data_IF_407921984949
#
_entry.id   IF_407921984949
#
_cell.length_a   1.000
_cell.length_b   1.000
_cell.length_c   1.000
_cell.angle_alpha   90.00
_cell.angle_beta   90.00
_cell.angle_gamma   90.00
#
_symmetry.space_group_name_H-M   'P 1'
#
loop_
_entity.id
_entity.type
_entity.pdbx_description
1 polymer ?
#
# COMPACT_ATOMS: atom_id res chain seq x y z
N UNK A 1 1.41 -20.25 -0.52
CA UNK A 1 1.59 -21.54 -1.91
C UNK A 1 0.74 -22.72 -0.94
N UNK A 2 0.56 -23.43 0.16
CA UNK A 2 0.17 -24.14 0.60
C UNK A 2 -1.39 -24.05 1.21
N UNK A 3 -1.81 -22.94 1.06
CA UNK A 3 -3.42 -22.76 1.27
C UNK A 3 -3.97 -22.47 -0.03
N UNK A 4 -3.54 -21.94 -1.52
CA UNK A 4 -3.77 -21.47 -2.13
C UNK A 4 -4.18 -22.67 -3.34
N UNK A 5 -3.42 -23.72 -2.44
CA UNK A 5 -3.39 -25.50 -3.29
C UNK A 5 -4.85 -25.98 -2.98
N UNK A 6 -4.94 -25.45 -1.58
CA UNK A 6 -6.37 -26.60 -0.55
C UNK A 6 -7.33 -25.66 -1.07
N UNK A 7 -7.40 -24.37 -1.16
CA UNK A 7 -8.54 -23.15 -1.41
C UNK A 7 -8.99 -23.42 -2.45
N UNK A 8 -8.24 -23.73 -3.82
CA UNK A 8 -8.63 -24.10 -5.34
C UNK A 8 -8.64 -25.97 -5.46
N UNK A 9 -8.54 -26.78 -4.59
CA UNK A 9 -8.40 -27.98 -4.86
C UNK A 9 -7.37 -28.53 -5.65
N UNK A 10 -6.29 -27.90 -6.15
CA UNK A 10 -5.64 -28.19 -7.20
C UNK A 10 -4.19 -28.73 -6.59
N UNK A 11 -3.54 -29.71 -7.70
CA UNK A 11 -1.82 -29.95 -7.33
C UNK A 11 -0.95 -28.92 -7.60
N UNK A 12 0.11 -29.09 -7.45
CA UNK A 12 1.30 -28.06 -7.89
C UNK A 12 1.33 -27.77 -9.75
N UNK A 13 1.07 -28.67 -10.13
CA UNK A 13 0.72 -29.23 -11.86
C UNK A 13 -0.53 -28.90 -12.37
N UNK A 14 -1.31 -29.22 -11.65
CA UNK A 14 -2.90 -28.55 -12.01
C UNK A 14 -3.20 -27.03 -11.84
N UNK A 15 -2.67 -25.98 -10.70
CA UNK A 15 -2.19 -25.19 -10.57
C UNK A 15 -1.16 -24.11 -11.52
N UNK A 16 -0.57 -25.19 -11.93
CA UNK A 16 0.43 -24.26 -13.39
C UNK A 16 -0.17 -24.10 -14.85
N UNK A 17 -0.91 -25.67 -14.62
CA UNK A 17 -1.47 -25.30 -15.91
C UNK A 17 -2.84 -24.11 -16.08
N UNK A 18 -3.55 -24.34 -14.76
CA UNK A 18 -4.60 -23.13 -14.70
C UNK A 18 -4.00 -21.68 -15.03
N UNK A 19 -2.77 -21.32 -13.99
CA UNK A 19 -2.69 -20.30 -14.26
C UNK A 19 -1.36 -19.64 -15.13
N UNK A 20 -1.58 -20.86 -16.30
CA UNK A 20 -0.53 -20.48 -17.86
C UNK A 20 -1.61 -20.35 -18.98
N UNK A 21 -2.66 -21.04 -18.91
CA UNK A 21 -3.63 -21.19 -19.71
C UNK A 21 -4.92 -20.06 -19.78
N UNK A 22 -5.18 -19.67 -18.67
CA UNK A 22 -6.32 -18.97 -17.67
C UNK A 22 -5.95 -17.72 -17.18
N UNK A 23 -5.64 -17.04 -18.14
CA UNK A 23 -5.37 -14.74 -17.43
C UNK A 23 -6.57 -14.75 -16.55
N UNK A 24 -7.74 -14.96 -16.85
CA UNK A 24 -8.76 -15.04 -15.57
C UNK A 24 -8.28 -15.21 -13.94
N UNK A 25 -8.19 -16.67 -14.06
CA UNK A 25 -7.21 -17.25 -12.94
C UNK A 25 -6.66 -16.67 -12.05
N UNK A 26 -5.46 -16.53 -13.35
CA UNK A 26 -4.10 -15.63 -12.53
C UNK A 26 -4.49 -14.55 -12.02
N UNK A 27 -5.23 -13.52 -12.65
CA UNK A 27 -5.53 -12.51 -11.62
C UNK A 27 -6.44 -12.78 -10.67
N UNK A 28 -7.21 -13.29 -10.45
CA UNK A 28 -7.87 -14.18 -8.99
C UNK A 28 -6.87 -14.37 -8.44
N UNK A 29 -5.96 -15.05 -8.57
CA UNK A 29 -4.61 -15.86 -7.63
C UNK A 29 -3.81 -14.87 -7.04
N UNK A 30 -2.98 -13.63 -8.13
CA UNK A 30 -2.80 -12.90 -7.21
C UNK A 30 -3.19 -11.53 -6.51
N UNK A 31 -4.60 -11.55 -6.57
CA UNK A 31 -5.22 -11.30 -5.90
C UNK A 31 -5.84 -11.58 -4.77
N UNK A 32 -5.96 -12.36 -4.40
CA UNK A 32 -6.14 -14.00 -3.11
C UNK A 32 -4.20 -13.97 -2.53
N UNK A 33 -3.26 -13.49 -3.11
CA UNK A 33 -2.06 -13.87 -2.54
C UNK A 33 -1.76 -12.63 -1.80
N UNK A 34 -2.49 -11.70 -2.15
CA UNK A 34 -2.15 -10.10 -1.59
C UNK A 34 -2.38 -9.67 -0.56
N UNK A 35 -2.08 -9.62 0.36
CA UNK A 35 -2.59 -9.26 1.57
C UNK A 35 -2.45 -7.76 1.49
N UNK A 36 -3.99 -7.29 1.37
CA UNK A 36 -4.54 -6.03 1.26
C UNK A 36 -5.02 -5.69 2.89
N UNK A 37 -3.39 -5.26 3.51
CA UNK A 37 -4.03 -4.56 4.69
C UNK A 37 -3.60 -3.30 5.11
N UNK A 38 -4.03 -2.30 4.77
CA UNK A 38 -3.83 -0.69 4.85
C UNK A 38 -4.36 0.05 5.89
N UNK A 39 -3.51 0.79 7.10
CA UNK A 39 -3.99 1.51 7.81
C UNK A 39 -3.54 3.04 7.60
N UNK A 40 -4.00 3.81 7.94
CA UNK A 40 -3.18 5.56 8.36
C UNK A 40 -2.31 5.26 9.03
N UNK A 41 -1.51 5.64 8.75
CA UNK A 41 0.02 6.05 9.71
C UNK A 41 0.23 4.44 10.26
N UNK A 42 -0.01 3.17 9.47
CA UNK A 42 1.39 1.91 10.25
C UNK A 42 2.53 2.11 10.69
N UNK A 43 2.09 1.30 11.55
CA UNK A 43 3.91 1.73 12.14
C UNK A 43 4.23 2.76 12.41
N UNK A 44 3.62 3.36 13.54
CA UNK A 44 3.79 5.31 13.71
C UNK A 44 5.17 5.37 14.02
N UNK A 45 6.12 4.56 14.73
CA UNK A 45 7.64 4.73 15.01
C UNK A 45 8.59 5.00 13.11
N UNK A 46 7.80 5.14 12.47
CA UNK A 46 8.21 5.07 11.21
C UNK A 46 7.41 6.02 10.55
N UNK A 47 6.80 6.98 10.97
CA UNK A 47 6.29 8.03 10.79
C UNK A 47 6.85 9.12 11.43
N UNK A 48 7.46 8.72 12.81
CA UNK A 48 7.90 9.58 13.64
C UNK A 48 8.85 10.26 13.30
N UNK A 49 9.96 8.86 12.70
CA UNK A 49 11.25 9.04 12.09
C UNK A 49 10.90 9.78 10.89
N UNK A 50 10.44 9.52 9.75
CA UNK A 50 9.96 10.28 8.78
C UNK A 50 9.72 12.14 9.50
N UNK A 51 8.92 12.24 10.16
CA UNK A 51 8.55 14.04 10.82
C UNK A 51 9.84 14.46 11.32
N UNK A 52 10.37 13.92 12.13
CA UNK A 52 11.56 14.66 13.02
C UNK A 52 12.62 14.49 12.28
N UNK A 53 12.82 13.20 11.69
CA UNK A 53 14.50 13.35 11.21
C UNK A 53 14.78 13.59 10.16
N UNK A 54 14.04 12.72 9.20
CA UNK A 54 14.39 12.78 7.42
C UNK A 54 13.44 14.06 6.83
N UNK A 55 12.22 14.55 6.66
CA UNK A 55 11.95 15.17 6.18
C UNK A 55 11.45 16.72 6.38
N UNK A 56 12.57 17.54 8.06
CA UNK A 56 12.89 18.49 7.95
C UNK A 56 13.79 18.60 7.14
N UNK A 57 14.62 17.45 7.16
CA UNK A 57 16.17 17.89 6.20
C UNK A 57 15.77 18.40 4.59
N UNK A 58 14.47 17.80 4.47
CA UNK A 58 14.64 18.04 2.96
C UNK A 58 13.68 19.15 2.74
N UNK A 59 13.48 20.12 3.38
CA UNK A 59 12.86 21.87 3.61
C UNK A 59 13.41 22.67 2.51
N UNK A 60 14.93 22.57 2.24
CA UNK A 60 15.76 23.38 1.46
C UNK A 60 16.00 22.77 0.12
N UNK A 61 15.26 21.53 -0.34
CA UNK A 61 15.29 21.05 -1.98
C UNK A 61 13.98 21.72 -2.52
N UNK A 62 14.47 22.12 -4.03
CA UNK A 62 13.20 22.43 -4.56
C UNK A 62 12.02 21.48 -4.94
N UNK A 63 12.38 19.94 -4.76
CA UNK A 63 11.79 19.27 -5.53
C UNK A 63 11.97 18.48 -4.37
N UNK A 64 10.94 17.48 -4.06
CA UNK A 64 10.83 15.98 -3.13
C UNK A 64 10.24 14.97 -4.21
N UNK A 65 10.51 13.78 -4.06
CA UNK A 65 10.31 12.93 -5.33
C UNK A 65 9.95 11.48 -3.97
N UNK A 66 8.86 10.80 -3.94
CA UNK A 66 8.90 10.02 -2.82
C UNK A 66 7.92 8.91 -3.69
N UNK A 67 8.21 7.79 -3.28
CA UNK A 67 7.48 6.44 -4.27
C UNK A 67 7.25 5.17 -2.97
N UNK A 68 6.03 5.16 -3.07
CA UNK A 68 5.37 4.11 -1.95
C UNK A 68 4.88 2.68 -3.40
N UNK A 69 5.80 2.03 -3.05
CA UNK A 69 5.75 0.70 -3.74
C UNK A 69 4.81 -0.49 -2.74
N UNK A 70 3.73 -1.06 -4.02
CA UNK A 70 2.92 -1.74 -3.12
C UNK A 70 2.13 -0.69 -2.42
N UNK A 71 1.54 0.58 -2.49
CA UNK A 71 0.73 0.95 -2.03
C UNK A 71 -0.42 0.77 -1.54
N UNK A 72 -1.18 -0.33 -2.12
CA UNK A 72 -2.90 -0.93 -1.79
C UNK A 72 -3.98 0.05 -1.95
N UNK A 73 -4.49 -0.13 -0.76
CA UNK A 73 -5.43 0.57 -1.00
C UNK A 73 -5.52 2.23 -0.65
N UNK A 74 -4.24 3.03 -0.51
CA UNK A 74 -3.64 4.10 -0.59
C UNK A 74 -3.56 4.97 0.50
N UNK A 75 -3.80 4.07 1.47
CA UNK A 75 -3.67 4.76 3.42
C UNK A 75 -2.57 5.17 3.44
N UNK A 76 -1.20 4.82 3.12
CA UNK A 76 -0.28 5.00 3.37
C UNK A 76 0.67 6.08 2.72
N UNK A 77 -0.17 6.49 1.14
CA UNK A 77 0.48 7.54 0.32
C UNK A 77 -0.40 8.64 0.58
N UNK A 78 -1.59 8.49 1.38
CA UNK A 78 -2.13 9.61 1.91
C UNK A 78 -1.67 9.68 3.57
N UNK A 79 -1.46 9.26 4.38
CA UNK A 79 -0.49 9.07 5.71
C UNK A 79 0.46 9.98 5.24
N UNK A 80 1.47 9.94 4.17
CA UNK A 80 2.67 10.74 3.47
C UNK A 80 2.09 11.69 3.06
N UNK A 81 0.97 12.05 2.34
CA UNK A 81 0.62 13.55 1.82
C UNK A 81 -0.05 14.38 3.15
N UNK A 82 -0.66 13.96 4.28
CA UNK A 82 -1.37 14.65 5.07
C UNK A 82 0.14 15.10 6.31
N UNK A 83 1.35 14.14 6.10
CA UNK A 83 2.74 14.38 7.36
C UNK A 83 3.34 15.41 6.51
N UNK A 84 3.44 15.34 4.77
CA UNK A 84 4.14 16.93 4.26
C UNK A 84 3.20 18.05 3.90
N UNK A 85 1.97 17.60 4.16
CA UNK A 85 0.82 19.08 4.21
C UNK A 85 1.58 20.17 5.95
N UNK A 86 1.42 19.35 6.89
CA UNK A 86 2.11 19.42 8.55
C UNK A 86 3.33 20.44 8.60
N UNK A 87 3.74 19.59 7.03
CA UNK A 87 5.34 20.20 6.96
C UNK A 87 5.25 21.45 6.57
N UNK A 88 4.81 21.99 5.66
CA UNK A 88 4.87 22.42 4.58
C UNK A 88 5.66 22.41 3.50
N UNK A 89 5.57 20.81 2.96
CA UNK A 89 6.62 20.12 1.92
C UNK A 89 5.26 19.80 0.81
N UNK A 90 4.36 20.18 0.84
CA UNK A 90 3.41 19.59 -0.27
C UNK A 90 3.43 19.70 -1.25
N UNK A 91 3.57 20.77 -1.77
CA UNK A 91 3.81 21.89 -3.14
C UNK A 91 5.05 21.93 -3.35
N UNK A 92 6.19 21.29 -2.58
CA UNK A 92 7.50 20.71 -3.31
C UNK A 92 7.35 19.06 -3.62
N UNK A 93 6.71 18.19 -2.92
CA UNK A 93 6.43 16.88 -3.13
C UNK A 93 5.47 16.12 -4.25
N UNK A 94 6.15 15.77 -4.62
CA UNK A 94 5.35 14.68 -5.49
C UNK A 94 5.42 13.02 -5.11
N UNK A 95 4.40 12.27 -4.85
CA UNK A 95 4.06 11.18 -4.63
C UNK A 95 3.51 9.90 -5.53
N UNK A 96 4.41 9.37 -5.69
CA UNK A 96 3.93 8.47 -6.50
C UNK A 96 3.08 7.10 -5.61
N UNK A 97 2.16 6.68 -6.36
CA UNK A 97 1.80 5.14 -5.60
C UNK A 97 1.79 3.60 -6.68
N UNK A 98 2.36 2.32 -6.76
CA UNK A 98 2.53 1.80 -7.78
C UNK A 98 2.17 0.76 -6.57
N UNK A 99 1.32 -0.29 -7.29
CA UNK A 99 0.54 -1.85 -6.95
C UNK A 99 -0.04 -2.37 -7.95
N UNK A 100 0.28 -4.23 -7.54
CA UNK A 100 0.32 -4.68 -8.81
C UNK A 100 -1.09 -5.24 -8.88
N UNK A 101 -2.08 -4.95 -7.72
CA UNK A 101 -3.20 -5.56 -7.64
C UNK A 101 -4.00 -4.30 -8.44
N UNK A 102 -4.13 -4.32 -9.75
CA UNK A 102 -5.13 -2.90 -10.20
C UNK A 102 -6.34 -2.43 -9.57
N UNK A 103 -6.83 -3.35 -8.98
CA UNK A 103 -8.70 -2.50 -8.18
C UNK A 103 -8.14 -2.17 -6.86
N UNK A 104 -7.17 -2.60 -6.07
CA UNK A 104 -6.70 -1.37 -5.07
C UNK A 104 -5.77 -0.26 -5.38
N UNK A 105 -5.58 0.07 -6.57
CA UNK A 105 -5.19 1.42 -6.99
C UNK A 105 -6.41 2.01 -7.73
N UNK A 106 -7.52 1.53 -8.00
CA UNK A 106 -8.80 2.48 -8.31
C UNK A 106 -9.52 2.67 -7.37
N UNK A 107 -9.43 1.78 -6.05
CA UNK A 107 -10.12 2.64 -4.49
C UNK A 107 -9.02 3.40 -3.75
N UNK A 108 -7.35 3.54 -4.26
CA UNK A 108 -6.77 4.23 -3.96
C UNK A 108 -6.79 6.02 -4.45
N UNK A 109 -7.39 5.93 -6.10
CA UNK A 109 -7.76 7.17 -7.14
C UNK A 109 -8.36 7.67 -6.39
N UNK A 110 -9.70 6.65 -5.87
CA UNK A 110 -11.60 7.72 -5.30
C UNK A 110 -10.86 8.20 -3.87
N UNK A 111 -9.80 8.18 -3.08
CA UNK A 111 -9.58 8.88 -2.62
C UNK A 111 -10.49 8.35 -1.44
N UNK A 112 -11.57 7.61 -1.07
CA UNK A 112 -12.36 6.95 -0.07
C UNK A 112 -11.58 6.17 1.13
N UNK A 113 -11.30 6.51 1.99
CA UNK A 113 -10.31 5.68 2.99
C UNK A 113 -11.52 5.09 4.50
N UNK A 114 -11.43 3.48 4.27
CA UNK A 114 -11.84 3.18 5.69
C UNK A 114 -10.96 3.35 6.68
N UNK A 115 -11.43 4.19 7.39
CA UNK A 115 -10.70 4.52 8.97
C UNK A 115 -11.28 3.42 9.48
N UNK A 116 -10.10 2.28 10.32
CA UNK A 116 -10.46 1.57 11.15
C UNK A 116 -10.04 2.39 12.45
N UNK A 117 -10.48 3.05 13.38
CA UNK A 117 -10.67 3.23 14.93
C UNK A 117 -9.44 1.92 15.66
N UNK A 118 -8.64 1.66 15.57
CA UNK A 118 -8.10 0.61 16.62
C UNK A 118 -8.05 1.51 17.79
N UNK A 119 -8.77 1.44 19.23
CA UNK A 119 -8.90 1.58 19.99
C UNK A 119 -7.25 0.97 20.61
N UNK A 120 -6.09 1.94 20.57
CA UNK A 120 -5.10 1.04 21.41
C UNK A 120 -5.54 1.68 22.76
N UNK A 121 -5.55 1.00 23.83
CA UNK A 121 -5.90 1.03 25.09
C UNK A 121 -4.42 1.03 25.95
N UNK A 122 -3.96 2.29 26.49
CA UNK A 122 -2.43 2.12 26.93
C UNK A 122 -2.80 1.17 27.78
N UNK A 123 -1.83 0.05 28.12
CA UNK A 123 -1.50 -0.86 29.09
C UNK A 123 -0.37 -0.29 30.17
#
# INVERSE_FOLDING_TARGET
MAKVLVDNKLDLIGLLAQLKNNPVFLEQIVKEITVNTTELFRDPNIWQILKYNLLPKLKNQQSINIWHAGCSTGQEVYSMLMLLHELDLFDKAKVYGTDINSDVLQVAKKGILQVQVQYQLSR
#
